data_IF_517484910371
#
_entry.id   IF_517484910371
#
_cell.length_a   1.000
_cell.length_b   1.000
_cell.length_c   1.000
_cell.angle_alpha   90.00
_cell.angle_beta   90.00
_cell.angle_gamma   90.00
#
_symmetry.space_group_name_H-M   'P 1'
#
loop_
_entity.id
_entity.type
_entity.pdbx_description
1 polymer ?
#
# COMPACT_ATOMS: atom_id res chain seq x y z
N UNK A 1 -45.79 -6.95 -49.39
CA UNK A 1 -44.68 -5.79 -50.21
C UNK A 1 -43.69 -6.40 -49.32
N UNK A 2 -42.74 -6.91 -49.58
CA UNK A 2 -41.46 -7.49 -48.85
C UNK A 2 -40.50 -6.48 -49.03
N UNK A 3 -39.65 -5.48 -47.97
CA UNK A 3 -38.27 -4.86 -48.41
C UNK A 3 -37.41 -5.33 -47.19
N UNK A 4 -36.45 -6.47 -47.60
CA UNK A 4 -35.43 -6.82 -46.43
C UNK A 4 -34.49 -5.88 -46.78
N UNK A 5 -33.72 -5.03 -45.96
CA UNK A 5 -32.35 -4.58 -45.94
C UNK A 5 -31.14 -5.01 -45.26
N UNK A 6 -30.13 -5.23 -45.85
CA UNK A 6 -29.07 -6.07 -45.45
C UNK A 6 -28.49 -5.11 -44.59
N UNK A 7 -27.57 -5.78 -43.44
CA UNK A 7 -26.26 -5.77 -42.38
C UNK A 7 -25.13 -5.36 -43.49
N UNK A 8 -24.35 -3.99 -42.60
CA UNK A 8 -23.13 -3.85 -43.04
C UNK A 8 -22.27 -3.66 -41.61
N UNK A 9 -21.79 -4.72 -41.23
CA UNK A 9 -20.76 -4.52 -40.09
C UNK A 9 -19.18 -4.08 -40.50
N UNK A 10 -18.37 -3.07 -39.87
CA UNK A 10 -17.65 -2.67 -41.06
C UNK A 10 -15.75 -2.99 -39.46
N UNK A 11 -15.71 -4.14 -39.78
CA UNK A 11 -14.07 -4.28 -39.06
C UNK A 11 -12.89 -3.16 -38.93
N UNK A 12 -12.84 -3.16 -37.72
CA UNK A 12 -11.39 -1.85 -38.11
C UNK A 12 -10.61 -2.67 -37.89
N UNK A 13 -8.85 -2.97 -38.84
CA UNK A 13 -8.25 -3.41 -38.22
C UNK A 13 -7.17 -2.74 -37.20
N UNK A 14 -6.82 -3.89 -36.20
CA UNK A 14 -5.30 -3.74 -35.95
C UNK A 14 -4.28 -3.69 -35.88
N UNK A 15 -3.31 -2.46 -36.01
CA UNK A 15 -2.05 -2.20 -36.28
C UNK A 15 -1.30 -2.50 -34.98
N UNK A 16 -0.15 -3.56 -35.14
CA UNK A 16 0.62 -3.96 -33.97
C UNK A 16 1.66 -2.87 -35.04
N UNK A 17 2.54 -1.98 -33.66
CA UNK A 17 3.94 -1.87 -33.97
C UNK A 17 5.00 -2.18 -33.31
N UNK A 18 5.74 -3.13 -33.81
CA UNK A 18 6.90 -3.24 -33.18
C UNK A 18 8.05 -2.47 -33.11
N UNK A 19 8.38 -2.74 -31.81
CA UNK A 19 9.88 -2.57 -31.27
C UNK A 19 10.85 -1.36 -31.72
N UNK A 20 11.71 -1.48 -31.19
CA UNK A 20 12.84 -1.14 -30.72
C UNK A 20 14.01 -1.35 -29.43
N UNK A 21 14.45 -2.18 -28.82
CA UNK A 21 14.97 -2.36 -27.75
C UNK A 21 16.65 -1.43 -28.14
N UNK A 22 17.46 -0.76 -27.96
CA UNK A 22 19.26 -0.70 -27.72
C UNK A 22 19.66 -0.39 -26.22
N UNK A 23 20.44 -1.47 -26.73
CA UNK A 23 21.74 -1.62 -25.80
C UNK A 23 22.73 -1.13 -26.38
N UNK A 24 22.84 -0.04 -25.32
CA UNK A 24 24.27 0.23 -25.40
C UNK A 24 25.60 -0.46 -24.15
N UNK A 25 26.10 -1.10 -24.59
CA UNK A 25 27.62 -1.77 -23.68
C UNK A 25 28.64 -0.88 -24.13
N UNK A 26 29.55 -0.37 -23.42
CA UNK A 26 30.66 -0.17 -23.44
C UNK A 26 31.83 0.26 -21.86
N UNK A 27 32.81 -0.84 -22.03
CA UNK A 27 33.49 -0.85 -20.94
C UNK A 27 34.40 0.18 -20.31
N UNK A 28 34.76 0.04 -19.37
CA UNK A 28 36.41 1.19 -18.86
C UNK A 28 37.05 0.75 -17.83
N UNK A 29 37.63 -0.43 -17.93
CA UNK A 29 38.61 -0.62 -16.66
C UNK A 29 40.17 0.28 -16.81
N UNK A 30 39.97 0.98 -15.74
CA UNK A 30 41.34 1.73 -15.58
C UNK A 30 41.69 1.50 -14.39
N UNK A 31 43.23 0.69 -14.22
CA UNK A 31 44.12 0.09 -13.02
C UNK A 31 44.78 2.04 -12.76
N UNK A 32 45.51 1.14 -11.44
CA UNK A 32 46.99 2.02 -11.61
C UNK A 32 47.46 1.56 -10.26
N UNK A 33 48.77 0.96 -10.05
CA UNK A 33 49.28 0.44 -8.93
C UNK A 33 49.74 0.38 -7.74
N UNK A 34 49.58 -0.27 -7.01
CA UNK A 34 51.05 -0.15 -5.62
C UNK A 34 51.71 1.11 -5.32
N UNK A 35 51.61 1.19 -4.16
CA UNK A 35 52.80 1.47 -3.19
C UNK A 35 52.89 0.61 -1.48
N UNK A 36 53.70 0.25 -1.10
CA UNK A 36 53.63 -0.53 0.20
C UNK A 36 54.84 0.03 0.45
N UNK A 37 54.74 0.66 1.88
CA UNK A 37 55.78 0.68 2.85
C UNK A 37 55.74 0.81 4.32
N UNK A 38 56.20 0.11 5.17
CA UNK A 38 56.24 -0.35 6.71
C UNK A 38 56.33 0.44 7.83
N UNK A 39 55.83 0.48 9.08
CA UNK A 39 56.02 0.81 10.52
C UNK A 39 57.14 1.85 11.01
N UNK A 40 57.35 1.91 12.30
CA UNK A 40 56.90 0.93 13.69
C UNK A 40 56.27 1.84 14.69
N UNK A 41 55.27 1.66 15.49
CA UNK A 41 55.66 1.79 16.87
C UNK A 41 55.51 2.62 18.17
N UNK A 42 54.42 3.69 18.45
CA UNK A 42 54.82 3.99 19.56
C UNK A 42 53.43 3.19 20.76
N UNK A 43 53.93 2.63 22.09
CA UNK A 43 53.79 2.88 23.48
C UNK A 43 52.34 2.38 23.57
N UNK A 44 52.48 1.21 24.43
CA UNK A 44 51.18 0.84 25.17
C UNK A 44 50.58 1.51 26.41
N UNK A 45 49.62 1.41 26.81
CA UNK A 45 49.35 1.70 28.04
C UNK A 45 47.94 1.10 28.65
N UNK A 46 47.86 0.54 29.29
CA UNK A 46 46.59 -0.60 29.39
C UNK A 46 45.49 0.42 30.23
N UNK A 47 44.18 1.01 29.75
CA UNK A 47 42.90 0.86 30.11
C UNK A 47 41.94 0.49 29.81
N UNK A 48 41.41 -0.16 30.73
CA UNK A 48 40.07 -0.75 30.47
C UNK A 48 39.19 -0.84 29.89
N UNK A 49 38.70 -2.47 29.21
CA UNK A 49 37.89 -3.02 28.21
C UNK A 49 36.24 -2.43 29.12
N UNK A 50 35.65 -1.98 28.28
CA UNK A 50 34.29 -1.89 28.68
C UNK A 50 33.03 -3.33 28.51
N UNK A 51 32.87 -3.54 29.60
CA UNK A 51 31.93 -4.83 29.68
C UNK A 51 31.59 -4.77 28.56
N UNK A 52 31.35 -5.91 27.66
CA UNK A 52 30.13 -6.38 26.39
C UNK A 52 29.05 -5.65 27.30
N UNK A 53 28.16 -4.76 27.23
CA UNK A 53 26.72 -4.36 26.95
C UNK A 53 26.26 -5.33 26.49
N UNK A 54 25.19 -6.35 26.75
CA UNK A 54 24.46 -7.25 26.04
C UNK A 54 23.63 -6.16 25.95
N UNK A 55 23.90 -6.22 24.27
CA UNK A 55 22.81 -5.67 22.88
C UNK A 55 21.35 -6.41 23.10
N UNK A 56 20.55 -5.95 23.80
CA UNK A 56 19.45 -6.56 23.68
C UNK A 56 18.90 -5.92 22.38
N UNK A 57 18.96 -6.68 21.16
CA UNK A 57 18.32 -6.47 19.88
C UNK A 57 17.01 -6.48 20.50
N UNK A 58 16.41 -5.07 20.34
CA UNK A 58 15.10 -4.36 20.32
C UNK A 58 14.78 -4.45 18.88
N UNK A 59 14.27 -5.58 18.35
CA UNK A 59 13.81 -5.84 16.98
C UNK A 59 12.87 -4.71 16.71
N UNK A 60 13.58 -3.13 15.71
CA UNK A 60 12.65 -1.91 15.10
C UNK A 60 11.46 -2.29 14.91
N UNK A 61 10.62 -1.76 15.24
CA UNK A 61 9.21 -1.60 14.53
C UNK A 61 9.53 -1.39 13.40
N UNK A 62 8.66 -2.29 12.40
CA UNK A 62 8.54 -2.03 11.05
C UNK A 62 8.09 -0.23 10.74
N UNK A 63 8.73 0.24 9.71
CA UNK A 63 8.51 1.59 9.34
C UNK A 63 7.84 1.38 7.90
N UNK A 64 6.89 1.91 7.83
CA UNK A 64 6.02 2.09 6.47
C UNK A 64 6.33 3.33 5.70
N UNK A 65 6.40 3.49 4.12
CA UNK A 65 6.13 4.68 3.75
C UNK A 65 4.90 5.46 4.09
N UNK A 66 4.87 6.67 3.66
CA UNK A 66 3.24 7.66 4.07
C UNK A 66 3.17 7.53 3.04
N UNK A 67 2.75 6.51 2.49
CA UNK A 67 2.18 6.13 1.03
C UNK A 67 1.23 5.39 0.62
N UNK A 68 -0.08 4.84 -0.38
CA UNK A 68 -0.68 3.95 -0.56
C UNK A 68 -0.17 2.44 -0.30
N UNK A 69 1.14 2.49 -0.60
CA UNK A 69 1.83 1.10 -0.96
C UNK A 69 2.10 0.82 0.91
N UNK A 70 2.30 1.88 1.44
CA UNK A 70 2.95 1.95 2.74
C UNK A 70 1.79 2.01 3.94
N UNK A 71 0.36 2.30 3.54
CA UNK A 71 -0.50 2.39 4.42
C UNK A 71 -1.25 0.98 4.08
N UNK A 72 -1.21 0.32 3.24
CA UNK A 72 -1.58 -0.71 2.90
C UNK A 72 -1.03 -1.85 3.44
N UNK A 73 0.07 -1.75 3.36
CA UNK A 73 1.04 -2.85 4.58
C UNK A 73 0.71 -2.74 5.67
N UNK A 74 0.76 -1.25 6.36
CA UNK A 74 0.97 -1.04 7.34
C UNK A 74 -0.79 -1.75 8.21
N UNK A 75 -1.35 -1.61 7.21
CA UNK A 75 -3.03 -2.32 7.86
C UNK A 75 -2.68 -3.55 7.36
N UNK A 76 -2.25 -4.27 6.68
CA UNK A 76 -2.05 -5.95 6.62
C UNK A 76 -1.52 -6.46 7.58
N UNK A 77 -0.77 -5.57 8.43
CA UNK A 77 0.05 -6.20 9.21
C UNK A 77 -0.41 -6.00 10.70
N UNK A 78 -1.69 -5.37 10.85
CA UNK A 78 -2.56 -4.50 12.05
C UNK A 78 -4.09 -5.73 11.85
N UNK A 79 -4.04 -6.11 10.43
CA UNK A 79 -5.49 -6.73 10.13
C UNK A 79 -4.43 -8.50 10.50
N UNK A 80 -3.86 -8.73 10.42
CA UNK A 80 -3.19 -10.38 10.54
C UNK A 80 -2.63 -9.94 11.88
N UNK A 81 -2.32 -9.44 12.64
CA UNK A 81 -2.40 -8.90 14.23
C UNK A 81 -3.82 -9.45 15.10
N UNK A 82 -4.70 -9.06 14.47
CA UNK A 82 -6.40 -8.97 14.78
C UNK A 82 -6.78 -9.88 13.86
N UNK A 83 -6.18 -11.02 13.22
CA UNK A 83 -7.32 -11.83 12.90
C UNK A 83 -8.35 -11.54 11.75
N UNK A 84 -8.28 -10.22 11.11
CA UNK A 84 -8.97 -9.79 9.90
C UNK A 84 -8.22 -10.57 8.96
N UNK A 85 -9.09 -11.19 7.83
CA UNK A 85 -8.79 -11.57 6.86
C UNK A 85 -8.89 -10.20 5.42
N UNK A 86 -7.62 -10.52 4.31
CA UNK A 86 -7.83 -9.72 3.83
C UNK A 86 -6.28 -9.53 2.99
N UNK A 87 -6.24 -9.07 1.37
CA UNK A 87 -4.74 -9.09 0.68
C UNK A 87 -4.68 -7.65 0.25
N UNK A 88 -3.52 -7.44 -0.33
CA UNK A 88 -3.04 -6.51 -0.65
C UNK A 88 -4.04 -5.57 -1.74
N UNK A 89 -4.37 -7.16 -2.83
CA UNK A 89 -4.74 -6.82 -3.99
C UNK A 89 -6.51 -6.49 -3.81
N UNK A 90 -7.29 -6.88 -2.70
CA UNK A 90 -8.25 -7.39 -2.26
C UNK A 90 -8.13 -5.17 -1.42
N UNK A 91 -7.46 -5.14 -1.14
CA UNK A 91 -7.76 -3.50 -0.35
C UNK A 91 -7.02 -2.45 -1.61
N UNK A 92 -6.30 -2.52 -2.04
CA UNK A 92 -5.47 -1.74 -3.26
C UNK A 92 -6.93 -1.61 -4.70
N UNK A 93 -7.62 -3.03 -4.88
CA UNK A 93 -8.53 -2.98 -6.16
C UNK A 93 -9.89 -2.16 -5.27
N UNK A 94 -10.27 -2.34 -3.91
CA UNK A 94 -11.55 -1.42 -3.31
C UNK A 94 -11.30 0.12 -3.49
N UNK A 95 -9.32 0.46 -2.85
CA UNK A 95 -9.21 1.84 -2.27
C UNK A 95 -9.59 2.17 -3.83
N UNK A 96 -9.09 2.00 -4.73
CA UNK A 96 -8.99 2.43 -6.47
C UNK A 96 -10.36 2.67 -6.74
N UNK A 97 -11.47 2.31 -6.34
CA UNK A 97 -12.63 2.06 -6.94
C UNK A 97 -13.49 3.49 -5.96
N UNK A 98 -13.08 2.85 -4.75
CA UNK A 98 -13.77 3.90 -4.31
C UNK A 98 -13.12 5.77 -4.21
N UNK A 99 -11.93 5.71 -3.92
CA UNK A 99 -11.27 6.72 -3.85
C UNK A 99 -9.95 7.39 -4.86
N UNK A 100 -9.90 6.80 -5.73
CA UNK A 100 -8.65 6.56 -6.02
C UNK A 100 -7.04 6.50 -5.08
N UNK A 101 -7.63 6.57 -4.29
CA UNK A 101 -6.12 6.43 -3.11
C UNK A 101 -6.08 7.82 -2.97
N UNK A 102 -7.16 8.67 -2.69
CA UNK A 102 -7.52 10.19 -2.05
C UNK A 102 -7.88 9.72 0.31
N UNK A 103 -6.96 9.73 0.49
CA UNK A 103 -7.18 9.42 2.39
C UNK A 103 -8.56 10.54 2.43
N UNK A 104 -8.48 11.71 2.01
CA UNK A 104 -9.53 12.99 1.91
C UNK A 104 -10.68 12.61 1.52
N UNK A 105 -11.25 12.04 0.36
CA UNK A 105 -12.05 11.99 -0.23
C UNK A 105 -13.45 11.87 0.33
N UNK A 106 -14.30 12.37 0.02
CA UNK A 106 -15.69 13.04 1.17
C UNK A 106 -17.25 13.12 0.04
N UNK A 107 -17.97 12.01 0.55
CA UNK A 107 -18.75 11.98 -0.56
C UNK A 107 -20.33 12.80 -0.18
N UNK A 108 -20.77 14.34 -0.56
CA UNK A 108 -21.52 14.82 -0.05
C UNK A 108 -22.93 14.72 -0.52
N UNK A 109 -22.96 13.99 -1.92
CA UNK A 109 -24.81 13.89 -2.23
C UNK A 109 -25.39 12.86 -2.34
N UNK A 110 -24.86 11.77 -1.40
CA UNK A 110 -25.49 10.66 -1.37
C UNK A 110 -26.77 10.76 0.10
N UNK A 111 -27.90 9.91 0.41
CA UNK A 111 -28.69 9.93 1.73
C UNK A 111 -27.91 10.06 2.48
N UNK A 112 -26.42 9.66 2.79
CA UNK A 112 -25.81 9.91 3.88
C UNK A 112 -25.19 11.14 4.15
N UNK A 113 -24.78 11.50 3.17
CA UNK A 113 -24.32 12.80 3.19
C UNK A 113 -25.84 14.31 3.30
N UNK A 114 -26.88 13.79 3.63
CA UNK A 114 -27.86 14.13 3.59
C UNK A 114 -28.62 14.59 4.99
N UNK A 115 -28.61 12.97 5.50
CA UNK A 115 -28.73 12.45 6.59
C UNK A 115 -27.29 13.13 8.06
N UNK A 116 -26.08 13.42 7.06
CA UNK A 116 -25.39 14.73 7.81
C UNK A 116 -23.68 13.53 8.43
N UNK A 117 -24.08 12.18 8.04
CA UNK A 117 -23.09 11.16 8.06
C UNK A 117 -22.03 11.06 6.71
N UNK A 118 -21.88 11.97 5.89
CA UNK A 118 -21.16 11.45 4.96
C UNK A 118 -20.28 9.97 4.66
N UNK A 119 -19.87 9.76 3.80
CA UNK A 119 -19.02 8.59 3.31
C UNK A 119 -17.37 9.41 3.23
N UNK A 120 -16.48 8.85 3.77
CA UNK A 120 -14.96 9.01 3.28
C UNK A 120 -13.84 8.60 3.44
N UNK A 121 -13.08 8.75 3.20
CA UNK A 121 -11.27 8.70 3.39
C UNK A 121 -11.39 7.35 2.23
N UNK A 122 -10.69 6.41 2.13
CA UNK A 122 -10.14 5.54 1.32
C UNK A 122 -11.08 4.68 0.77
N UNK A 123 -11.51 3.89 1.69
CA UNK A 123 -12.61 3.42 1.36
C UNK A 123 -14.31 3.16 1.61
N UNK A 124 -14.35 5.14 1.51
CA UNK A 124 -16.10 5.62 2.00
C UNK A 124 -16.59 5.20 2.77
N UNK A 125 -16.02 4.86 3.90
CA UNK A 125 -16.82 4.67 5.27
C UNK A 125 -17.64 5.88 5.85
N UNK A 126 -18.76 5.62 6.38
CA UNK A 126 -19.67 6.53 6.92
C UNK A 126 -19.14 6.36 8.64
N UNK A 127 -19.30 7.57 9.38
CA UNK A 127 -18.57 7.14 10.79
C UNK A 127 -19.33 6.52 11.62
N UNK A 128 -20.92 5.95 11.89
CA UNK A 128 -21.13 4.91 12.45
C UNK A 128 -20.33 3.79 12.18
N UNK A 129 -20.58 3.19 10.90
CA UNK A 129 -19.89 1.60 10.57
C UNK A 129 -18.10 1.83 11.19
N UNK A 130 -17.45 2.87 10.90
CA UNK A 130 -15.73 3.15 11.53
C UNK A 130 -15.83 2.90 12.88
N UNK A 131 -16.73 3.70 13.77
CA UNK A 131 -16.72 3.30 14.97
C UNK A 131 -17.37 2.24 15.52
N UNK A 132 -17.95 1.63 14.70
CA UNK A 132 -18.32 0.16 15.07
C UNK A 132 -17.16 -0.93 14.85
N UNK A 133 -16.62 -0.37 13.85
CA UNK A 133 -15.48 -1.74 13.05
C UNK A 133 -14.35 -1.06 13.27
N UNK A 134 -13.79 -0.12 14.26
CA UNK A 134 -13.17 0.23 14.67
C UNK A 134 -12.03 -0.92 15.26
N UNK A 135 -10.66 -0.67 14.71
CA UNK A 135 -9.73 -1.71 14.92
C UNK A 135 -8.65 -1.18 16.08
N UNK A 136 -8.62 -1.78 17.37
CA UNK A 136 -7.87 -1.14 18.59
C UNK A 136 -6.05 -1.29 18.56
N UNK A 137 -5.88 -0.07 18.11
CA UNK A 137 -4.52 -0.12 18.22
C UNK A 137 -4.28 1.65 16.67
N UNK A 138 -5.74 1.82 16.05
CA UNK A 138 -5.35 2.42 15.20
C UNK A 138 -5.70 3.92 15.35
N UNK A 139 -5.76 4.75 14.61
CA UNK A 139 -6.07 5.94 14.80
C UNK A 139 -7.90 5.84 15.13
N UNK A 140 -8.45 7.79 15.54
CA UNK A 140 -9.85 7.49 15.62
C UNK A 140 -10.44 8.53 14.72
N UNK A 141 -9.05 8.40 13.87
CA UNK A 141 -9.88 9.75 12.61
C UNK A 141 -10.34 9.11 11.87
N UNK A 142 -10.96 8.99 11.04
CA UNK A 142 -11.78 8.36 10.17
C UNK A 142 -11.35 8.70 8.83
N UNK A 143 -10.46 9.65 8.39
CA UNK A 143 -9.93 9.61 7.35
C UNK A 143 -8.35 9.41 7.33
N UNK A 144 -8.01 8.93 8.78
CA UNK A 144 -6.53 8.32 8.82
C UNK A 144 -6.20 6.84 8.19
N UNK A 145 -5.75 7.25 6.91
CA UNK A 145 -5.56 5.78 5.91
C UNK A 145 -5.59 4.85 6.19
N UNK A 146 -4.70 4.39 7.81
CA UNK A 146 -4.61 3.00 8.14
C UNK A 146 -5.96 2.59 8.83
N UNK A 147 -6.14 3.14 9.72
CA UNK A 147 -7.70 3.38 10.48
C UNK A 147 -8.98 2.66 9.44
N UNK A 148 -8.73 4.06 8.68
CA UNK A 148 -10.27 3.56 7.23
C UNK A 148 -9.78 2.53 6.91
N UNK A 149 -8.59 2.29 6.43
CA UNK A 149 -8.76 0.58 5.51
C UNK A 149 -8.74 -0.24 7.00
N UNK A 150 -8.29 -0.57 8.03
CA UNK A 150 -8.29 -1.70 9.01
C UNK A 150 -9.80 -1.82 9.78
N UNK A 151 -10.65 -0.53 9.51
CA UNK A 151 -12.53 -0.60 9.86
C UNK A 151 -12.59 -0.90 8.54
N UNK A 152 -12.40 -0.54 7.62
CA UNK A 152 -13.81 -1.26 6.53
C UNK A 152 -12.71 -2.65 6.06
N UNK A 153 -11.74 -3.33 6.13
CA UNK A 153 -11.63 -4.70 6.36
C UNK A 153 -12.20 -5.53 7.08
N UNK A 154 -12.24 -4.85 8.56
CA UNK A 154 -13.28 -5.55 9.44
C UNK A 154 -14.62 -5.54 9.23
N UNK A 155 -15.43 -4.86 8.58
CA UNK A 155 -16.48 -4.77 8.32
C UNK A 155 -16.80 -5.62 6.94
N UNK A 156 -15.68 -5.44 6.51
CA UNK A 156 -16.01 -6.68 5.09
C UNK A 156 -15.59 -8.36 5.53
N UNK A 157 -14.99 -8.63 6.23
CA UNK A 157 -14.56 -9.66 7.06
C UNK A 157 -15.77 -10.10 7.57
N UNK A 158 -16.97 -9.24 8.48
CA UNK A 158 -18.01 -9.68 9.47
C UNK A 158 -19.44 -9.79 8.21
N UNK A 159 -19.31 -8.69 6.98
CA UNK A 159 -20.54 -9.06 6.34
C UNK A 159 -19.98 -10.21 4.78
N UNK A 160 -18.81 -10.33 4.68
CA UNK A 160 -18.42 -10.72 3.38
C UNK A 160 -17.31 -12.26 3.55
N UNK A 161 -16.80 -12.18 4.87
CA UNK A 161 -15.74 -13.16 5.41
C UNK A 161 -14.41 -12.13 4.76
N UNK A 162 -13.76 -11.60 4.04
CA UNK A 162 -12.92 -10.79 3.44
C UNK A 162 -13.12 -9.63 2.94
N UNK A 163 -12.32 -8.72 2.74
CA UNK A 163 -12.34 -7.46 1.65
C UNK A 163 -12.14 -7.75 0.24
N UNK A 164 -11.65 -9.11 0.15
CA UNK A 164 -11.16 -9.89 -1.04
C UNK A 164 -12.75 -10.07 -1.84
N UNK A 165 -13.70 -10.11 -1.07
CA UNK A 165 -14.58 -10.86 -2.06
C UNK A 165 -15.91 -9.76 -2.29
N UNK A 166 -15.19 -8.28 -1.57
CA UNK A 166 -16.33 -7.32 -2.05
C UNK A 166 -15.66 -7.01 -3.37
N UNK A 167 -16.86 -7.02 -4.08
CA UNK A 167 -16.21 -6.35 -5.79
C UNK A 167 -17.48 -5.61 -6.39
N UNK A 168 -18.23 -4.44 -5.47
CA UNK A 168 -18.82 -3.59 -5.51
C UNK A 168 -18.35 -2.72 -4.76
N UNK A 169 -18.91 -1.29 -5.44
CA UNK A 169 -18.75 0.20 -4.51
C UNK A 169 -19.28 0.47 -2.98
N UNK A 170 -18.88 0.61 -1.81
CA UNK A 170 -19.77 0.54 -0.86
C UNK A 170 -20.85 1.66 -0.15
#
# INVERSE_FOLDING_TARGET
>A
MTVSTPITAVTRPSAFRRATVTVLAAAGLAGAALTFAPSPAHAAEPAAAPKAAHAVSTKAKPSYPDNLDGWIREALSIMKAKHIPGSYEGLHRNIMRESSGNPNAVNNWDVNAVKGTPSKGLLQVIQPTFDYYHVAGTSHSLTDPVANITAAANYAADKYGSIDNVNSAY
#
